data_IF_609199281926
#
_entry.id   IF_609199281926
#
_cell.length_a   1.000
_cell.length_b   1.000
_cell.length_c   1.000
_cell.angle_alpha   90.00
_cell.angle_beta   90.00
_cell.angle_gamma   90.00
#
_symmetry.space_group_name_H-M   'P 1'
#
loop_
_entity.id
_entity.type
_entity.pdbx_description
1 polymer ?
#
# COMPACT_ATOMS: atom_id res chain seq x y z
N UNK A 1 30.65 -14.66 1.18
CA UNK A 1 29.43 -13.52 2.11
C UNK A 1 28.98 -13.91 3.27
N UNK A 2 28.74 -12.63 4.22
CA UNK A 2 28.89 -12.37 5.36
C UNK A 2 27.15 -13.41 5.60
N UNK A 3 26.74 -13.83 7.12
CA UNK A 3 25.67 -14.36 7.62
C UNK A 3 24.80 -13.36 7.75
N UNK A 4 23.67 -13.31 7.65
CA UNK A 4 22.60 -12.80 8.20
C UNK A 4 21.59 -13.78 8.40
N UNK A 5 20.41 -13.39 9.66
CA UNK A 5 19.55 -14.31 10.07
C UNK A 5 18.01 -13.09 10.39
N UNK A 6 17.18 -13.99 10.65
CA UNK A 6 15.71 -13.68 10.47
C UNK A 6 15.70 -13.73 12.36
N UNK A 7 15.33 -13.41 13.11
CA UNK A 7 14.82 -13.80 14.82
C UNK A 7 13.12 -13.13 14.99
N UNK A 8 11.96 -13.89 14.99
CA UNK A 8 11.19 -13.96 14.78
C UNK A 8 10.70 -13.62 16.92
N UNK A 9 8.75 -13.36 17.25
CA UNK A 9 9.38 -12.64 18.31
C UNK A 9 8.67 -13.90 18.82
N UNK A 10 8.83 -15.11 18.52
CA UNK A 10 7.84 -16.56 19.01
C UNK A 10 9.52 -17.29 19.07
N UNK A 11 10.50 -16.73 19.32
CA UNK A 11 11.87 -17.33 19.16
C UNK A 11 12.67 -18.48 17.66
N UNK A 12 11.69 -18.38 17.17
CA UNK A 12 12.04 -19.13 15.45
C UNK A 12 12.87 -17.98 14.98
N UNK A 13 14.49 -18.42 14.82
CA UNK A 13 15.30 -18.08 14.02
C UNK A 13 15.81 -18.67 12.59
N UNK A 14 15.78 -18.13 11.46
CA UNK A 14 16.46 -18.25 10.18
C UNK A 14 17.53 -17.99 10.00
N UNK A 15 18.56 -18.92 9.65
CA UNK A 15 19.89 -18.29 9.01
C UNK A 15 20.07 -18.27 7.42
N UNK A 16 20.58 -17.42 6.97
CA UNK A 16 20.89 -17.09 5.77
C UNK A 16 22.18 -16.45 5.12
N UNK A 17 22.11 -15.49 4.07
CA UNK A 17 22.96 -14.74 3.77
C UNK A 17 23.04 -13.23 3.86
N UNK A 18 23.62 -12.62 4.18
CA UNK A 18 23.77 -10.96 4.27
C UNK A 18 23.47 -10.39 2.57
N UNK A 19 22.43 -9.59 2.83
CA UNK A 19 22.12 -8.85 1.40
C UNK A 19 22.39 -7.48 1.73
N UNK A 20 22.78 -6.34 0.92
CA UNK A 20 22.24 -5.05 1.14
C UNK A 20 23.35 -4.52 2.26
N UNK A 21 22.57 -3.61 3.05
CA UNK A 21 22.65 -3.16 4.26
C UNK A 21 23.07 -3.78 5.46
N UNK A 22 24.47 -3.01 5.94
CA UNK A 22 25.21 -4.23 7.19
C UNK A 22 24.36 -3.42 8.66
N UNK A 23 23.51 -4.62 9.13
CA UNK A 23 23.21 -3.93 10.66
C UNK A 23 21.61 -4.46 11.33
N UNK A 24 21.14 -4.19 11.84
CA UNK A 24 19.59 -4.40 12.17
C UNK A 24 18.79 -3.97 12.02
N UNK A 25 17.63 -4.64 11.65
CA UNK A 25 16.30 -4.01 11.57
C UNK A 25 15.22 -4.52 12.11
N UNK A 26 14.25 -4.30 12.87
CA UNK A 26 12.70 -4.10 13.36
C UNK A 26 11.42 -4.18 12.83
N UNK A 27 10.78 -4.82 12.39
CA UNK A 27 9.42 -4.45 11.83
C UNK A 27 8.39 -5.63 11.87
N UNK A 28 7.50 -5.55 11.79
CA UNK A 28 6.06 -6.67 11.33
C UNK A 28 6.84 -7.46 10.08
N UNK A 29 6.94 -8.72 9.98
CA UNK A 29 7.22 -10.12 9.10
C UNK A 29 6.23 -10.30 8.00
N UNK A 30 6.35 -9.64 6.94
CA UNK A 30 4.79 -9.90 5.99
C UNK A 30 5.44 -10.77 4.66
N UNK A 31 4.45 -11.67 3.84
CA UNK A 31 5.13 -11.81 2.95
C UNK A 31 4.26 -11.25 1.38
N UNK A 32 4.85 -11.35 0.37
CA UNK A 32 4.21 -11.29 -0.86
C UNK A 32 4.30 -11.94 -1.77
N UNK A 33 3.12 -12.51 -2.70
CA UNK A 33 2.93 -13.85 -3.69
C UNK A 33 3.45 -13.14 -4.95
N UNK A 34 3.35 -11.98 -5.04
CA UNK A 34 3.79 -11.38 -6.52
C UNK A 34 5.39 -11.99 -6.92
N UNK A 35 5.41 -12.41 -8.63
CA UNK A 35 6.65 -13.26 -8.93
C UNK A 35 7.36 -12.08 -9.63
N UNK A 36 6.70 -10.85 -9.85
CA UNK A 36 7.65 -9.73 -10.66
C UNK A 36 7.24 -8.62 -9.91
N UNK A 37 7.72 -7.40 -9.93
CA UNK A 37 7.30 -6.27 -9.18
C UNK A 37 8.13 -5.73 -7.74
N UNK A 38 9.25 -6.86 -7.44
CA UNK A 38 10.14 -6.68 -5.88
C UNK A 38 10.48 -4.98 -6.18
N UNK A 39 11.07 -3.82 -7.27
CA UNK A 39 10.90 -3.07 -6.55
C UNK A 39 10.12 -2.15 -6.47
N UNK A 40 8.62 -2.32 -7.09
CA UNK A 40 7.29 -1.30 -6.63
C UNK A 40 7.09 -1.87 -5.31
N UNK A 41 7.22 -3.06 -4.97
CA UNK A 41 6.97 -3.35 -3.48
C UNK A 41 8.23 -2.57 -2.60
N UNK A 42 9.60 -2.81 -2.90
CA UNK A 42 10.20 -2.12 -1.82
C UNK A 42 10.15 -0.51 -2.28
N UNK A 43 9.43 0.22 -3.16
CA UNK A 43 9.47 1.58 -3.10
C UNK A 43 7.85 1.74 -2.91
N UNK A 44 7.14 0.99 -2.20
CA UNK A 44 5.97 1.23 -1.91
C UNK A 44 5.74 1.70 -0.59
N UNK A 45 5.14 2.73 0.01
CA UNK A 45 5.21 3.17 1.23
C UNK A 45 4.00 2.55 2.27
N UNK A 46 3.10 1.82 1.29
CA UNK A 46 2.24 0.76 2.57
C UNK A 46 2.88 -0.61 3.47
N UNK A 47 4.59 -0.76 2.81
CA UNK A 47 5.35 -1.25 3.65
C UNK A 47 6.09 -0.39 4.80
N UNK A 48 5.94 0.64 5.39
CA UNK A 48 6.60 1.03 6.23
C UNK A 48 6.49 0.20 7.54
N UNK A 49 7.87 0.27 8.05
CA UNK A 49 7.47 -0.77 9.53
C UNK A 49 7.74 -1.98 9.32
N UNK A 50 7.96 -2.94 7.66
CA UNK A 50 7.84 -3.87 7.60
C UNK A 50 8.75 -4.74 6.81
N UNK A 51 8.96 -5.71 7.26
CA UNK A 51 10.10 -6.43 6.45
C UNK A 51 8.93 -7.83 5.46
N UNK A 52 9.52 -7.76 4.53
CA UNK A 52 9.27 -8.17 3.14
C UNK A 52 9.51 -9.69 3.10
N UNK A 53 8.86 -10.44 2.76
CA UNK A 53 9.16 -12.02 2.08
C UNK A 53 8.82 -11.99 0.92
N UNK A 54 9.76 -12.31 -0.05
CA UNK A 54 9.19 -12.25 -1.61
C UNK A 54 9.11 -14.12 -1.45
N UNK A 55 7.99 -14.75 -1.73
CA UNK A 55 7.56 -15.58 -1.99
C UNK A 55 7.96 -16.32 -2.87
N UNK A 56 7.91 -15.79 -4.36
CA UNK A 56 8.64 -15.73 -5.29
C UNK A 56 10.44 -16.38 -5.02
N UNK A 57 10.91 -17.46 -5.90
CA UNK A 57 12.36 -17.66 -5.34
C UNK A 57 13.15 -16.94 -5.65
N UNK A 58 13.06 -16.62 -7.03
CA UNK A 58 14.30 -15.72 -7.10
C UNK A 58 14.27 -14.12 -7.24
N UNK A 59 14.73 -13.36 -6.84
CA UNK A 59 14.76 -11.89 -6.85
C UNK A 59 15.84 -11.18 -6.92
N UNK A 60 15.77 -10.04 -7.57
CA UNK A 60 17.03 -9.22 -8.86
C UNK A 60 16.81 -9.23 -9.65
N UNK A 61 16.23 -10.39 -10.48
CA UNK A 61 16.92 -10.91 -11.58
C UNK A 61 16.73 -9.96 -12.71
N UNK A 62 15.51 -8.72 -13.06
CA UNK A 62 15.99 -7.30 -13.61
C UNK A 62 16.18 -6.30 -12.79
N UNK A 63 17.03 -6.40 -12.16
CA UNK A 63 17.57 -5.57 -11.26
C UNK A 63 16.77 -4.36 -11.07
N UNK A 64 17.67 -3.14 -10.90
CA UNK A 64 16.73 -1.55 -10.57
C UNK A 64 16.82 -0.39 -11.59
N UNK A 65 16.08 0.19 -11.79
CA UNK A 65 15.91 1.24 -12.67
C UNK A 65 14.88 2.43 -12.16
N UNK A 66 15.17 3.19 -12.34
CA UNK A 66 14.22 4.56 -12.25
C UNK A 66 12.65 5.13 -12.13
N UNK A 67 12.35 4.38 -13.37
CA UNK A 67 11.02 4.67 -13.95
C UNK A 67 10.05 3.84 -12.72
N UNK A 68 10.18 2.25 -12.07
CA UNK A 68 9.31 1.40 -11.70
C UNK A 68 9.99 1.90 -10.17
N UNK A 69 9.78 3.51 -9.37
CA UNK A 69 9.68 3.15 -8.14
C UNK A 69 8.13 4.29 -8.02
N UNK A 70 7.65 3.75 -7.26
CA UNK A 70 6.38 4.01 -6.52
C UNK A 70 6.51 4.88 -5.40
N UNK A 71 7.26 5.47 -5.26
CA UNK A 71 7.50 6.58 -3.99
C UNK A 71 8.95 7.17 -4.07
N UNK A 72 9.19 8.18 -3.22
CA UNK A 72 10.78 8.74 -3.13
C UNK A 72 11.88 7.60 -3.09
N UNK A 73 11.17 6.94 -2.24
CA UNK A 73 12.95 5.89 -1.29
C UNK A 73 11.85 4.29 -1.60
N UNK A 74 12.94 3.23 -0.66
CA UNK A 74 12.32 2.20 -0.42
C UNK A 74 11.92 2.41 1.28
N UNK A 75 10.54 2.07 1.37
CA UNK A 75 9.57 1.67 2.84
C UNK A 75 10.07 0.63 3.71
N UNK A 76 10.79 -0.73 2.90
CA UNK A 76 10.92 -1.70 3.91
C UNK A 76 11.60 -1.29 5.14
N UNK A 77 11.28 -1.55 6.43
CA UNK A 77 12.30 -2.68 7.05
C UNK A 77 13.02 -3.36 6.50
N UNK A 78 13.02 -4.34 6.34
CA UNK A 78 13.94 -5.10 5.67
C UNK A 78 13.56 -5.70 4.38
N UNK A 79 14.33 -6.48 3.48
CA UNK A 79 13.71 -7.97 3.03
C UNK A 79 14.28 -8.84 2.50
N UNK A 80 13.39 -9.67 2.48
CA UNK A 80 13.64 -11.28 2.55
C UNK A 80 13.15 -12.25 1.49
N UNK A 81 14.51 -12.66 0.49
CA UNK A 81 14.33 -13.61 -0.45
C UNK A 81 14.68 -15.23 -0.18
N UNK A 82 14.53 -15.81 -0.92
CA UNK A 82 15.32 -17.28 -1.17
C UNK A 82 16.58 -17.63 -1.76
N UNK A 83 16.58 -16.95 -3.11
CA UNK A 83 17.68 -16.68 -4.09
C UNK A 83 17.83 -15.14 -4.08
N UNK A 84 19.01 -14.06 -4.49
CA UNK A 84 19.12 -13.05 -4.67
C UNK A 84 20.17 -13.24 -6.17
N UNK A 85 19.52 -13.03 -7.30
CA UNK A 85 20.28 -13.13 -8.74
C UNK A 85 21.39 -12.02 -8.31
N UNK A 86 22.70 -12.16 -8.45
CA UNK A 86 24.01 -11.41 -8.33
C UNK A 86 23.96 -10.83 -9.89
N UNK A 87 23.53 -11.50 -11.10
CA UNK A 87 24.03 -10.72 -12.28
C UNK A 87 22.44 -10.39 -12.78
N UNK A 88 21.83 -9.38 -12.96
CA UNK A 88 20.49 -9.46 -13.42
C UNK A 88 20.67 -9.07 -14.73
N UNK A 89 19.63 -9.19 -15.66
CA UNK A 89 19.79 -9.55 -17.50
C UNK A 89 18.39 -8.66 -17.53
N UNK A 90 18.77 -7.44 -17.47
CA UNK A 90 17.18 -6.45 -18.20
C UNK A 90 18.03 -5.11 -18.48
N UNK A 91 17.48 -4.82 -20.55
CA UNK A 91 17.63 -3.46 -21.01
C UNK A 91 17.40 -2.30 -19.69
N UNK A 92 16.78 -2.23 -19.29
CA UNK A 92 16.39 -1.25 -18.21
C UNK A 92 17.20 -0.95 -16.67
N UNK A 93 17.87 -2.35 -16.42
CA UNK A 93 18.91 -2.28 -15.08
C UNK A 93 19.43 -1.38 -15.18
N UNK A 94 19.69 -0.89 -14.45
CA UNK A 94 20.68 0.43 -14.17
C UNK A 94 21.84 0.23 -12.75
N UNK A 95 21.39 -0.70 -11.69
CA UNK A 95 21.61 -1.43 -10.64
C UNK A 95 21.17 -2.46 -10.42
N UNK A 96 22.67 -2.96 -9.21
CA UNK A 96 22.17 -4.61 -9.03
C UNK A 96 20.99 -4.14 -7.71
N UNK A 97 20.20 -5.10 -7.33
CA UNK A 97 19.32 -5.67 -5.79
C UNK A 97 20.67 -5.29 -4.58
N UNK A 98 21.45 -5.67 -4.87
CA UNK A 98 22.87 -5.45 -3.56
C UNK A 98 22.94 -4.15 -3.27
N UNK A 99 23.41 -3.31 -4.35
CA UNK A 99 23.81 -2.06 -4.63
C UNK A 99 22.43 -1.21 -4.24
N UNK A 100 21.34 -1.47 -5.04
CA UNK A 100 20.37 -0.53 -4.16
C UNK A 100 20.01 -0.68 -3.02
N UNK A 101 19.64 -1.74 -2.14
CA UNK A 101 19.30 -1.94 -0.95
C UNK A 101 20.49 -1.36 0.34
N UNK A 102 21.78 -1.47 -0.11
CA UNK A 102 22.84 -0.83 0.10
C UNK A 102 22.57 0.63 0.96
N UNK A 103 22.57 1.23 -0.28
CA UNK A 103 22.08 2.63 -0.59
C UNK A 103 21.20 3.03 -0.27
N UNK A 104 19.63 2.36 -0.10
CA UNK A 104 19.03 2.58 0.92
C UNK A 104 18.84 2.30 2.40
N UNK A 105 19.79 1.61 2.78
CA UNK A 105 20.48 1.08 4.38
C UNK A 105 19.22 0.01 4.31
N UNK A 106 18.58 -0.69 3.77
CA UNK A 106 17.78 -1.48 3.90
C UNK A 106 18.61 -2.94 4.14
N UNK A 107 18.54 -3.41 5.53
CA UNK A 107 18.57 -5.15 5.33
C UNK A 107 18.01 -6.39 5.11
N UNK A 108 18.90 -6.98 4.15
CA UNK A 108 18.81 -8.11 3.28
C UNK A 108 18.92 -9.08 3.48
N UNK A 109 18.14 -10.54 3.74
CA UNK A 109 18.35 -11.61 3.83
C UNK A 109 17.67 -12.58 2.78
N UNK A 110 19.11 -13.23 2.34
CA UNK A 110 18.97 -14.54 0.97
C UNK A 110 18.82 -15.41 1.66
N UNK A 111 18.67 -16.70 0.76
CA UNK A 111 19.44 -17.97 1.07
C UNK A 111 18.33 -18.93 2.31
N UNK A 112 17.16 -18.18 2.88
CA UNK A 112 16.25 -18.96 3.81
C UNK A 112 15.35 -19.46 3.34
N UNK A 113 14.90 -20.95 3.74
CA UNK A 113 13.38 -21.26 3.31
C UNK A 113 12.28 -20.21 3.43
N UNK A 114 12.02 -18.96 2.55
CA UNK A 114 10.59 -18.68 2.32
C UNK A 114 9.24 -19.05 2.09
N UNK A 115 9.14 -20.45 2.26
CA UNK A 115 8.28 -21.11 1.82
C UNK A 115 7.67 -21.41 3.60
N UNK A 116 8.50 -21.87 4.32
CA UNK A 116 8.84 -22.45 5.59
C UNK A 116 8.40 -20.97 6.58
N UNK A 117 8.90 -19.83 6.29
CA UNK A 117 8.29 -18.81 6.51
C UNK A 117 6.62 -18.65 6.35
N UNK A 118 6.70 -18.48 4.94
CA UNK A 118 5.35 -17.94 4.27
C UNK A 118 4.26 -18.91 5.06
N UNK A 119 4.53 -20.31 5.07
CA UNK A 119 3.50 -21.20 6.18
C UNK A 119 3.28 -21.18 7.25
N UNK A 120 4.78 -20.46 8.17
CA UNK A 120 4.14 -20.04 9.56
C UNK A 120 3.54 -18.86 9.75
N UNK A 121 3.44 -17.74 8.74
CA UNK A 121 3.17 -16.81 8.86
C UNK A 121 1.68 -16.47 8.56
N UNK A 122 1.07 -17.32 7.93
CA UNK A 122 -0.01 -18.01 7.34
C UNK A 122 -0.79 -18.67 8.63
N UNK A 123 -0.24 -19.41 9.55
CA UNK A 123 -0.99 -20.28 10.08
C UNK A 123 -0.99 -19.91 11.95
N UNK A 124 -0.04 -18.99 11.92
CA UNK A 124 -0.22 -18.02 13.70
C UNK A 124 -0.39 -16.83 13.18
N UNK A 125 -0.09 -15.94 11.89
CA UNK A 125 -0.29 -14.98 12.01
C UNK A 125 0.74 -14.22 11.71
N UNK A 126 0.65 -12.86 11.05
CA UNK A 126 1.75 -11.89 11.21
C UNK A 126 2.44 -11.82 12.58
N UNK A 127 4.02 -11.88 12.63
CA UNK A 127 4.81 -10.94 13.93
C UNK A 127 5.88 -10.23 13.71
N UNK A 128 6.13 -9.93 14.72
CA UNK A 128 7.43 -9.12 14.95
C UNK A 128 8.85 -9.43 14.53
N UNK A 129 9.67 -9.52 13.83
CA UNK A 129 11.51 -10.44 14.13
C UNK A 129 12.11 -8.37 13.64
N UNK A 130 13.42 -9.40 13.84
CA UNK A 130 14.78 -8.65 13.79
C UNK A 130 15.49 -9.09 12.67
N UNK A 131 15.65 -8.39 11.48
CA UNK A 131 17.02 -8.97 10.88
C UNK A 131 17.79 -8.80 11.10
N UNK A 132 18.73 -8.85 11.07
CA UNK A 132 20.42 -8.85 11.66
C UNK A 132 21.38 -9.24 10.58
N UNK A 133 22.50 -8.94 10.47
CA UNK A 133 23.69 -9.15 9.75
C UNK A 133 24.78 -9.65 10.93
N UNK A 134 25.74 -10.58 10.81
CA UNK A 134 26.67 -11.22 12.01
C UNK A 134 27.69 -10.16 12.43
N UNK A 135 27.59 -9.78 13.77
CA UNK A 135 28.27 -8.48 14.27
C UNK A 135 27.51 -7.71 14.72
N UNK A 136 25.74 -7.75 14.65
CA UNK A 136 24.71 -6.92 15.06
C UNK A 136 23.96 -7.83 15.63
N UNK A 137 23.93 -8.83 16.28
CA UNK A 137 23.61 -9.42 16.92
C UNK A 137 22.55 -8.58 18.06
N UNK A 138 21.44 -8.95 17.91
CA UNK A 138 20.10 -8.23 19.01
C UNK A 138 19.83 -8.71 20.40
N UNK A 139 20.41 -7.94 21.10
CA UNK A 139 20.72 -7.68 22.53
C UNK A 139 19.07 -8.36 22.93
N UNK A 140 19.22 -8.20 24.68
CA UNK A 140 17.84 -8.62 25.43
C UNK A 140 16.90 -6.95 25.48
N UNK A 141 17.65 -5.79 25.16
CA UNK A 141 16.96 -4.72 25.16
C UNK A 141 15.89 -4.40 23.80
N UNK A 142 16.45 -5.20 22.50
CA UNK A 142 16.50 -4.97 20.83
C UNK A 142 15.36 -6.31 20.66
N UNK A 143 15.69 -7.11 21.67
CA UNK A 143 14.33 -8.17 21.69
C UNK A 143 13.20 -7.84 22.06
N UNK A 144 13.38 -7.50 23.39
CA UNK A 144 12.06 -6.65 24.02
C UNK A 144 11.68 -5.60 22.91
N UNK A 145 12.21 -4.34 22.57
CA UNK A 145 11.58 -3.85 21.47
C UNK A 145 11.20 -4.25 20.39
N UNK A 146 11.81 -5.26 19.83
CA UNK A 146 10.94 -6.30 18.68
C UNK A 146 9.75 -6.71 18.78
N UNK A 147 9.52 -6.85 20.14
CA UNK A 147 8.53 -7.76 20.90
C UNK A 147 7.56 -7.27 20.79
N UNK A 148 7.63 -5.89 21.34
CA UNK A 148 6.53 -4.79 21.91
C UNK A 148 6.62 -3.33 20.29
N UNK A 149 6.99 -4.14 19.47
CA UNK A 149 6.68 -3.20 18.06
C UNK A 149 5.64 -3.05 17.26
N UNK A 150 5.32 -2.08 17.18
CA UNK A 150 4.06 -1.40 16.34
C UNK A 150 4.54 -0.53 15.54
N UNK A 151 3.52 -0.90 14.51
CA UNK A 151 3.64 0.47 13.57
C UNK A 151 2.89 1.47 14.00
N UNK A 152 3.50 2.83 14.11
CA UNK A 152 2.85 3.86 14.53
C UNK A 152 3.34 5.27 13.69
N UNK A 153 2.58 6.49 13.86
CA UNK A 153 2.61 7.39 13.32
C UNK A 153 3.44 7.32 11.66
N UNK A 154 2.46 5.81 10.93
CA UNK A 154 2.55 5.32 9.52
C UNK A 154 2.51 6.53 8.50
N UNK A 155 1.04 7.23 8.46
CA UNK A 155 0.93 8.02 7.51
C UNK A 155 1.69 9.65 7.70
N UNK A 156 1.91 9.79 8.76
CA UNK A 156 2.54 11.07 9.62
C UNK A 156 4.38 10.85 9.06
N UNK A 157 4.72 9.94 9.13
CA UNK A 157 5.90 9.32 8.46
C UNK A 157 6.37 9.88 7.12
N UNK A 158 4.83 8.99 6.55
CA UNK A 158 4.93 8.99 4.44
C UNK A 158 4.63 10.67 4.17
N UNK A 159 3.37 11.20 4.42
CA UNK A 159 3.46 12.22 4.09
C UNK A 159 4.17 13.10 3.12
N UNK A 160 4.00 13.72 2.35
CA UNK A 160 4.88 15.05 1.86
C UNK A 160 4.30 16.08 2.98
N UNK A 161 5.32 16.85 2.56
CA UNK A 161 5.34 18.10 3.73
C UNK A 161 4.84 19.69 3.13
N UNK A 162 4.41 19.03 1.83
CA UNK A 162 4.19 20.47 1.17
C UNK A 162 3.41 19.75 0.07
N UNK A 163 2.81 21.03 -0.47
CA UNK A 163 1.50 20.50 -1.72
C UNK A 163 2.74 20.33 -3.32
N UNK A 164 2.45 19.07 -3.77
CA UNK A 164 3.11 18.90 -5.09
C UNK A 164 2.08 19.25 -6.32
N UNK A 165 2.23 19.72 -7.44
CA UNK A 165 1.43 19.91 -8.35
C UNK A 165 2.04 19.21 -10.10
N UNK A 166 1.36 18.60 -10.20
CA UNK A 166 1.72 17.25 -11.54
C UNK A 166 0.50 18.03 -12.68
N UNK A 167 1.17 18.25 -13.86
CA UNK A 167 0.09 18.99 -14.66
C UNK A 167 -0.32 17.74 -15.27
N UNK A 168 -1.80 18.14 -15.93
CA UNK A 168 -2.41 16.51 -16.73
C UNK A 168 -1.71 16.51 -18.20
N UNK A 169 -1.56 15.27 -18.44
CA UNK A 169 -1.33 14.80 -19.84
C UNK A 169 -1.86 15.81 -21.24
N UNK A 170 -1.20 16.59 -21.61
CA UNK A 170 -1.95 17.65 -22.34
C UNK A 170 -2.82 18.43 -21.91
N UNK A 171 -4.47 18.63 -22.47
CA UNK A 171 -5.25 20.11 -21.96
C UNK A 171 -5.36 19.53 -20.19
N UNK A 172 -5.84 20.42 -19.22
CA UNK A 172 -6.11 20.17 -17.99
C UNK A 172 -7.84 20.12 -18.40
N UNK A 173 -8.23 19.45 -17.86
CA UNK A 173 -9.66 19.25 -17.72
C UNK A 173 -10.83 19.53 -16.44
N UNK A 174 -9.72 18.53 -15.43
CA UNK A 174 -10.32 18.12 -14.17
C UNK A 174 -9.04 18.79 -13.47
N UNK A 175 -9.22 19.39 -12.12
CA UNK A 175 -8.45 19.51 -10.92
C UNK A 175 -8.91 18.36 -10.02
N UNK A 176 -8.08 17.73 -9.06
CA UNK A 176 -7.91 17.01 -8.25
C UNK A 176 -7.03 16.91 -7.00
N UNK A 177 -7.54 17.25 -5.96
CA UNK A 177 -7.20 17.04 -4.61
C UNK A 177 -6.78 15.07 -4.00
N UNK A 178 -5.04 14.88 -4.09
CA UNK A 178 -4.67 13.58 -4.30
C UNK A 178 -4.17 13.68 -2.63
N UNK A 179 -4.94 13.45 -1.91
CA UNK A 179 -4.57 13.25 -0.67
C UNK A 179 -3.12 11.88 -0.20
N UNK A 180 -2.42 12.67 0.31
CA UNK A 180 -0.94 11.91 0.72
C UNK A 180 -0.83 11.53 1.70
N UNK A 181 -1.43 10.07 2.01
CA UNK A 181 -1.53 9.19 2.84
C UNK A 181 -0.08 8.06 3.08
N UNK A 182 1.03 8.28 1.91
CA UNK A 182 1.67 7.12 1.79
C UNK A 182 1.28 7.15 0.21
N UNK A 183 1.34 7.63 -0.74
CA UNK A 183 0.92 7.66 -1.96
C UNK A 183 2.17 6.97 -3.31
N UNK A 184 1.09 6.24 -3.67
CA UNK A 184 1.76 5.37 -4.52
C UNK A 184 1.93 6.63 -5.96
N UNK A 185 2.89 6.82 -6.79
CA UNK A 185 3.31 7.81 -7.64
C UNK A 185 2.32 6.83 -8.80
N UNK A 186 2.18 5.88 -8.89
CA UNK A 186 1.08 5.36 -10.34
C UNK A 186 -0.25 5.84 -10.09
N UNK A 187 -1.13 5.89 -9.25
CA UNK A 187 -2.04 7.07 -9.16
C UNK A 187 -2.16 8.46 -9.37
N UNK A 188 -0.93 8.95 -9.39
CA UNK A 188 -1.17 10.43 -9.51
C UNK A 188 -0.94 10.19 -11.08
N UNK A 189 -0.14 9.41 -12.05
CA UNK A 189 0.01 8.88 -13.50
C UNK A 189 -0.91 8.38 -13.80
N UNK A 190 -2.03 7.63 -13.66
CA UNK A 190 -3.21 7.48 -13.43
C UNK A 190 -4.24 8.70 -13.54
N UNK A 191 -4.51 9.27 -13.10
CA UNK A 191 -5.52 10.51 -12.79
C UNK A 191 -4.78 11.60 -14.11
N UNK A 192 -3.10 11.56 -14.24
CA UNK A 192 -3.02 12.72 -15.47
C UNK A 192 -2.94 12.24 -16.71
N UNK A 193 -3.27 10.70 -16.88
CA UNK A 193 -3.10 10.53 -18.40
C UNK A 193 -4.90 10.27 -18.52
N UNK A 194 -5.57 10.77 -17.66
CA UNK A 194 -7.16 11.36 -18.16
C UNK A 194 -7.29 13.14 -17.88
N UNK A 195 -6.45 13.58 -18.53
CA UNK A 195 -6.13 15.06 -18.46
C UNK A 195 -6.98 15.45 -16.91
N UNK A 196 -6.25 14.97 -15.88
CA UNK A 196 -6.41 15.87 -14.32
C UNK A 196 -4.93 16.16 -13.96
N UNK A 197 -5.52 17.55 -13.80
CA UNK A 197 -4.03 18.24 -12.68
C UNK A 197 -4.42 17.96 -11.70
N UNK A 198 -3.23 17.18 -10.87
CA UNK A 198 -2.80 17.00 -9.56
C UNK A 198 -2.09 17.66 -8.51
N UNK A 199 -3.50 18.13 -7.86
CA UNK A 199 -2.13 18.26 -6.28
C UNK A 199 -2.67 17.53 -5.04
N UNK A 200 -1.34 16.85 -5.43
CA UNK A 200 -0.92 15.98 -4.41
C UNK A 200 -0.66 17.13 -2.57
N UNK A 201 -1.82 16.37 -1.85
CA UNK A 201 -1.53 17.31 -0.75
C UNK A 201 -1.65 16.64 0.70
N UNK A 202 -0.55 17.52 1.58
CA UNK A 202 -0.45 16.61 2.86
C UNK A 202 -1.81 15.88 3.29
N UNK A 203 -1.40 15.08 4.11
CA UNK A 203 -2.60 13.91 4.86
C UNK A 203 -3.59 14.85 5.45
N UNK A 204 -2.96 15.56 6.35
CA UNK A 204 -3.68 16.76 7.19
C UNK A 204 -4.34 17.55 6.92
N UNK A 205 -4.28 18.05 5.71
CA UNK A 205 -5.05 18.91 5.19
C UNK A 205 -6.36 19.02 5.14
N UNK A 206 -6.71 20.38 5.38
CA UNK A 206 -8.22 20.91 6.10
C UNK A 206 -8.69 20.79 5.13
N UNK A 207 -10.16 20.52 5.56
CA UNK A 207 -11.32 20.58 4.35
C UNK A 207 -11.85 21.59 3.54
N UNK A 208 -11.48 22.53 4.07
CA UNK A 208 -12.01 24.32 3.87
C UNK A 208 -10.68 24.84 2.56
N UNK A 209 -9.27 23.84 2.40
CA UNK A 209 -8.56 23.86 1.51
C UNK A 209 -8.71 23.24 0.14
N UNK A 210 -9.90 22.36 0.42
CA UNK A 210 -9.93 21.22 -0.77
C UNK A 210 -11.23 21.92 -1.26
N UNK A 211 -12.36 21.69 -0.18
CA UNK A 211 -13.83 21.96 -0.66
C UNK A 211 -13.96 22.96 -1.51
N UNK A 212 -14.72 22.95 -2.93
CA UNK A 212 -15.10 24.16 -3.95
C UNK A 212 -14.03 24.55 -4.55
N UNK A 213 -12.84 24.02 -4.47
CA UNK A 213 -10.97 24.73 -4.91
C UNK A 213 -11.15 23.35 -6.09
N UNK A 214 -11.19 22.21 -5.96
CA UNK A 214 -11.05 21.07 -6.46
C UNK A 214 -12.12 20.23 -7.69
N UNK A 215 -12.27 20.03 -7.87
CA UNK A 215 -13.19 18.85 -8.95
C UNK A 215 -13.51 17.74 -8.64
N UNK A 216 -12.89 16.94 -7.66
CA UNK A 216 -12.67 15.58 -7.36
C UNK A 216 -11.90 15.61 -6.11
N UNK A 217 -11.77 14.32 -5.26
CA UNK A 217 -10.73 14.17 -4.44
C UNK A 217 -10.44 12.75 -4.17
N UNK A 218 -9.44 12.39 -4.42
CA UNK A 218 -9.00 10.83 -4.48
C UNK A 218 -8.06 10.70 -3.01
N UNK A 219 -8.07 9.63 -2.48
CA UNK A 219 -7.56 8.82 -1.20
C UNK A 219 -6.63 8.68 -1.76
N UNK A 220 -5.41 8.69 -0.82
CA UNK A 220 -4.25 7.16 -1.56
C UNK A 220 -4.45 6.19 -0.92
N UNK A 221 -3.36 5.24 -1.27
CA UNK A 221 -3.01 4.22 -0.60
C UNK A 221 -2.07 4.61 0.69
N UNK A 222 -1.67 3.81 2.13
CA UNK A 222 -0.83 4.14 2.82
C UNK A 222 -0.63 2.72 4.25
N UNK A 223 0.31 2.89 4.64
CA UNK A 223 0.64 2.20 6.07
C UNK A 223 -0.19 2.40 6.86
N UNK A 224 0.27 1.47 7.92
CA UNK A 224 -0.63 1.39 9.68
C UNK A 224 -2.21 1.06 9.77
N UNK A 225 -2.33 1.35 10.92
CA UNK A 225 -3.76 0.80 11.56
C UNK A 225 -4.82 2.22 11.19
N UNK A 226 -5.99 2.15 9.97
CA UNK A 226 -6.66 3.21 9.75
C UNK A 226 -6.89 4.08 11.09
N UNK A 227 -7.23 3.36 12.29
CA UNK A 227 -7.85 3.67 13.60
C UNK A 227 -7.00 4.68 14.25
N UNK A 228 -6.12 4.77 13.66
CA UNK A 228 -4.76 5.35 14.79
C UNK A 228 -5.32 6.89 13.91
N UNK A 229 -5.48 7.18 12.51
CA UNK A 229 -5.66 8.14 12.00
C UNK A 229 -6.88 8.94 12.38
N UNK A 230 -6.84 9.93 13.38
CA UNK A 230 -8.49 10.29 14.55
C UNK A 230 -8.85 11.49 13.79
N UNK A 231 -7.75 12.27 13.19
CA UNK A 231 -8.03 13.39 12.89
C UNK A 231 -8.53 13.34 11.43
N UNK A 232 -7.16 12.65 10.29
CA UNK A 232 -7.44 12.35 9.43
C UNK A 232 -9.26 11.97 8.95
N UNK A 233 -9.25 11.17 9.64
CA UNK A 233 -10.96 10.50 9.81
C UNK A 233 -11.87 11.67 10.29
N UNK A 234 -11.88 12.74 11.20
CA UNK A 234 -12.39 14.19 11.53
C UNK A 234 -12.57 14.85 10.52
N UNK A 235 -11.41 14.79 9.72
CA UNK A 235 -11.30 15.90 8.44
C UNK A 235 -12.70 15.26 6.98
N UNK A 236 -12.19 13.92 7.15
CA UNK A 236 -12.93 13.14 6.33
C UNK A 236 -14.83 13.38 6.43
N UNK A 237 -14.64 13.13 7.52
CA UNK A 237 -16.69 13.81 7.76
C UNK A 237 -16.83 14.44 7.25
N UNK A 238 -15.87 15.62 7.19
CA UNK A 238 -16.62 17.17 7.09
C UNK A 238 -16.37 17.31 5.74
N UNK A 239 -15.35 16.12 4.83
CA UNK A 239 -15.40 16.59 3.43
C UNK A 239 -16.82 15.87 3.02
N UNK A 240 -17.11 14.87 3.47
CA UNK A 240 -18.20 13.81 3.26
C UNK A 240 -19.33 14.95 3.16
N UNK A 241 -19.49 15.97 4.15
CA UNK A 241 -20.85 16.88 3.90
C UNK A 241 -21.01 17.79 2.70
N UNK A 242 -19.81 17.49 1.93
CA UNK A 242 -19.95 18.34 0.40
C UNK A 242 -20.25 17.05 -1.00
N UNK A 243 -21.11 17.53 -1.91
CA UNK A 243 -21.36 16.58 -3.23
C UNK A 243 -20.08 16.37 -3.78
N UNK A 244 -18.74 16.59 -3.60
CA UNK A 244 -17.86 16.08 -4.53
C UNK A 244 -17.56 14.57 -4.41
N UNK A 245 -17.19 14.64 -5.64
CA UNK A 245 -16.84 13.02 -6.39
C UNK A 245 -15.68 12.77 -4.75
N UNK A 246 -15.80 11.74 -5.27
CA UNK A 246 -14.53 10.77 -4.00
C UNK A 246 -14.29 9.63 -4.08
N UNK A 247 -12.56 8.86 -4.91
CA UNK A 247 -12.44 7.65 -4.69
C UNK A 247 -11.20 7.64 -3.79
N UNK A 248 -11.75 6.22 -2.96
CA UNK A 248 -11.10 5.98 -1.77
C UNK A 248 -9.71 4.55 -2.34
N UNK A 249 -8.59 4.43 -1.78
CA UNK A 249 -7.80 3.01 -2.56
C UNK A 249 -7.38 2.75 -1.03
N UNK A 250 -7.13 1.66 -1.26
CA UNK A 250 -6.41 1.12 -0.11
C UNK A 250 -6.68 1.40 1.67
N UNK A 251 -5.96 1.97 1.84
CA UNK A 251 -6.11 3.24 3.15
C UNK A 251 -7.31 4.21 3.34
N UNK A 252 -7.43 5.24 1.95
CA UNK A 252 -8.40 5.59 1.76
C UNK A 252 -10.10 5.07 1.72
N UNK A 253 -9.80 4.01 1.49
CA UNK A 253 -11.04 3.00 1.61
C UNK A 253 -11.75 2.62 3.19
N UNK A 254 -10.06 2.31 3.64
CA UNK A 254 -10.62 2.27 5.33
C UNK A 254 -10.44 3.43 6.30
N UNK A 255 -10.52 4.86 5.97
CA UNK A 255 -10.80 5.93 6.55
C UNK A 255 -11.83 6.17 5.64
N UNK A 256 -12.44 6.00 4.69
CA UNK A 256 -13.87 6.67 5.05
C UNK A 256 -14.91 5.96 5.21
N UNK A 257 -14.57 4.62 5.01
CA UNK A 257 -15.43 3.98 5.92
C UNK A 257 -15.64 4.20 7.90
N UNK A 258 -14.50 3.87 8.36
CA UNK A 258 -14.31 4.99 9.51
C UNK A 258 -15.10 6.69 9.33
N UNK A 259 -14.98 7.51 8.60
CA UNK A 259 -15.92 8.56 8.36
C UNK A 259 -17.07 8.14 8.43
N UNK A 260 -17.79 7.43 8.35
CA UNK A 260 -19.38 7.10 8.32
C UNK A 260 -19.34 5.88 9.58
N UNK A 261 -18.43 6.03 10.07
CA UNK A 261 -18.50 5.41 11.53
C UNK A 261 -18.53 3.80 11.82
N UNK A 262 -17.90 3.12 10.45
CA UNK A 262 -17.97 2.12 10.22
C UNK A 262 -16.41 1.79 11.00
N UNK A 263 -16.42 0.24 11.09
CA UNK A 263 -15.37 -0.41 11.93
C UNK A 263 -14.29 -1.22 11.14
N UNK A 264 -12.85 -0.89 11.37
CA UNK A 264 -11.93 -1.83 10.46
C UNK A 264 -11.59 -2.90 11.51
N UNK A 265 -10.60 -4.05 11.46
CA UNK A 265 -9.80 -5.06 12.14
C UNK A 265 -8.96 -5.73 11.43
N UNK A 266 -7.86 -5.72 11.51
CA UNK A 266 -6.96 -6.54 11.42
C UNK A 266 -6.74 -7.61 11.14
N UNK A 267 -6.55 -8.09 9.92
CA UNK A 267 -6.07 -9.35 9.29
C UNK A 267 -5.45 -10.37 9.87
N UNK A 268 -5.51 -12.00 9.98
CA UNK A 268 -4.69 -12.47 10.64
C UNK A 268 -2.85 -12.39 9.59
N UNK A 269 -3.25 -12.43 8.35
CA UNK A 269 -2.08 -12.31 7.67
C UNK A 269 -2.03 -11.07 6.75
N UNK A 270 -3.27 -10.45 6.79
CA UNK A 270 -3.35 -9.57 5.41
C UNK A 270 -3.26 -10.54 3.93
N UNK A 271 -3.60 -8.94 2.85
CA UNK A 271 -3.29 -9.56 1.68
C UNK A 271 -2.68 -8.23 0.66
N UNK A 272 -1.16 -9.32 0.45
CA UNK A 272 0.03 -9.00 -0.15
C UNK A 272 0.18 -10.14 -1.00
N UNK A 273 -0.12 -9.18 -2.47
CA UNK A 273 0.20 -9.96 -3.92
C UNK A 273 -0.47 -9.16 -4.99
N UNK A 274 -0.59 -9.98 -5.79
CA UNK A 274 -1.15 -9.47 -7.76
C UNK A 274 -2.02 -11.04 -7.89
N UNK A 275 -2.44 -11.24 -7.56
CA UNK A 275 -3.11 -12.69 -7.63
C UNK A 275 -4.53 -12.57 -6.88
N UNK A 276 -5.30 -11.83 -6.24
CA UNK A 276 -6.38 -11.71 -5.38
C UNK A 276 -7.65 -11.41 -6.05
N UNK A 277 -8.41 -12.85 -6.25
CA UNK A 277 -9.30 -12.42 -6.90
C UNK A 277 -10.86 -11.69 -6.50
N UNK A 278 -11.16 -10.89 -6.97
CA UNK A 278 -12.48 -9.76 -6.31
C UNK A 278 -13.25 -9.73 -7.04
N UNK A 279 -14.81 -10.05 -6.43
CA UNK A 279 -15.99 -10.12 -7.25
C UNK A 279 -16.53 -9.04 -7.10
N UNK A 280 -16.80 -7.85 -8.32
CA UNK A 280 -17.54 -6.97 -8.58
C UNK A 280 -19.32 -7.31 -8.10
N UNK A 281 -20.22 -7.28 -7.17
CA UNK A 281 -21.57 -8.03 -6.81
C UNK A 281 -22.11 -7.22 -7.76
N UNK A 282 -22.09 -6.33 -8.46
CA UNK A 282 -23.17 -5.48 -9.42
C UNK A 282 -23.14 -5.88 -11.32
N UNK A 283 -22.09 -5.84 -11.09
CA UNK A 283 -21.38 -6.23 -12.69
C UNK A 283 -21.46 -7.61 -12.88
N UNK A 284 -21.67 -8.52 -11.95
CA UNK A 284 -21.38 -9.89 -11.65
C UNK A 284 -20.16 -10.38 -12.19
N UNK A 285 -19.10 -9.82 -12.03
CA UNK A 285 -17.91 -10.14 -12.24
C UNK A 285 -16.24 -9.98 -11.60
N UNK A 286 -15.89 -10.84 -12.16
CA UNK A 286 -14.38 -11.06 -11.46
C UNK A 286 -12.91 -10.56 -11.54
N UNK A 287 -12.26 -9.50 -11.03
CA UNK A 287 -11.18 -9.15 -11.46
C UNK A 287 -9.78 -9.41 -10.80
N UNK A 288 -8.87 -9.58 -11.10
CA UNK A 288 -7.26 -10.26 -10.11
C UNK A 288 -7.33 -9.10 -10.04
N UNK A 289 -6.66 -8.74 -8.56
CA UNK A 289 -6.24 -7.35 -8.18
C UNK A 289 -5.17 -7.06 -7.77
N UNK A 290 -4.40 -6.22 -7.56
CA UNK A 290 -3.19 -6.15 -6.47
C UNK A 290 -3.27 -5.71 -5.02
N UNK A 291 -3.05 -6.59 -4.32
CA UNK A 291 -3.40 -5.90 -2.96
C UNK A 291 -2.06 -5.92 -2.16
N UNK A 292 -2.06 -4.82 -0.94
CA UNK A 292 -1.22 -4.95 0.15
C UNK A 292 -1.94 -3.99 1.23
N UNK A 293 -2.52 -4.70 2.30
CA UNK A 293 -3.08 -4.24 3.33
C UNK A 293 -3.07 -5.60 4.28
N UNK A 294 -2.91 -4.68 5.63
CA UNK A 294 -3.21 -5.76 6.60
C UNK A 294 -3.89 -5.48 7.75
N UNK A 295 -5.34 -4.71 6.66
CA UNK A 295 -6.90 -4.00 7.95
C UNK A 295 -7.32 -4.23 6.98
N UNK A 296 -9.07 -4.27 7.35
CA UNK A 296 -10.34 -4.92 6.41
C UNK A 296 -10.93 -4.07 7.26
N UNK A 297 -12.13 -3.27 6.65
CA UNK A 297 -13.18 -2.86 7.11
C UNK A 297 -14.20 -4.73 7.00
N UNK A 298 -15.05 -3.69 8.48
CA UNK A 298 -16.16 -5.15 8.68
C UNK A 298 -17.53 -4.60 8.13
N UNK A 299 -17.77 -5.40 7.09
CA UNK A 299 -19.05 -5.09 6.13
C UNK A 299 -20.46 -4.89 7.21
N UNK A 300 -20.38 -5.68 8.07
CA UNK A 300 -21.45 -5.91 8.77
C UNK A 300 -21.74 -4.31 9.63
N UNK A 301 -20.53 -3.52 9.65
CA UNK A 301 -20.62 -2.09 10.87
C UNK A 301 -20.85 -0.74 9.80
N UNK A 302 -21.20 -1.20 8.66
CA UNK A 302 -21.40 -0.23 7.63
C UNK A 302 -23.12 0.05 7.56
N UNK A 303 -23.78 1.01 8.01
CA UNK A 303 -24.78 1.25 7.75
C UNK A 303 -25.42 1.00 6.43
N UNK A 304 -26.17 0.41 6.09
CA UNK A 304 -26.50 0.34 4.57
C UNK A 304 -27.45 1.58 4.31
N UNK A 305 -27.80 2.61 4.68
CA UNK A 305 -28.36 3.80 4.39
C UNK A 305 -27.26 4.80 3.98
N UNK A 306 -26.01 4.37 4.38
CA UNK A 306 -25.39 5.47 3.79
C UNK A 306 -24.25 4.64 2.67
N UNK A 307 -24.02 3.76 2.69
CA UNK A 307 -23.26 2.96 2.13
C UNK A 307 -23.48 1.67 1.80
N UNK A 308 -22.74 0.92 0.75
CA UNK A 308 -23.39 -0.45 0.45
C UNK A 308 -21.97 -1.19 0.16
N UNK A 309 -21.51 -2.74 0.81
CA UNK A 309 -20.56 -3.20 0.22
C UNK A 309 -20.69 -3.69 -1.51
N UNK A 310 -19.82 -3.39 -2.44
CA UNK A 310 -19.53 -3.73 -3.45
C UNK A 310 -18.68 -4.73 -4.30
N UNK A 311 -17.80 -4.49 -3.23
CA UNK A 311 -16.34 -5.52 -4.05
C UNK A 311 -16.25 -6.45 -2.57
N UNK A 312 -16.17 -8.23 -3.17
CA UNK A 312 -15.66 -8.34 -1.98
C UNK A 312 -15.03 -9.83 -2.56
N UNK A 313 -13.54 -9.60 -1.61
CA UNK A 313 -12.33 -10.99 -1.80
C UNK A 313 -13.46 -12.59 -2.32
N UNK A 314 -13.25 -13.33 -3.29
CA UNK A 314 -13.73 -14.38 -3.49
C UNK A 314 -12.62 -15.72 -2.14
N UNK A 315 -11.66 -15.08 -1.84
CA UNK A 315 -10.94 -16.15 -0.87
C UNK A 315 -11.41 -16.72 0.34
N UNK A 316 -11.89 -15.31 1.09
CA UNK A 316 -12.02 -15.12 2.48
C UNK A 316 -13.31 -14.50 2.41
N UNK A 317 -13.71 -13.22 1.38
CA UNK A 317 -15.71 -13.00 1.88
C UNK A 317 -14.80 -11.87 2.49
N UNK A 318 -13.66 -11.27 2.62
CA UNK A 318 -13.92 -9.90 3.11
C UNK A 318 -14.38 -8.94 2.57
N UNK A 319 -14.55 -7.48 2.91
CA UNK A 319 -14.61 -6.39 2.20
C UNK A 319 -13.67 -5.70 1.22
N UNK A 320 -14.16 -5.59 0.32
CA UNK A 320 -13.01 -4.83 -0.93
C UNK A 320 -13.45 -3.62 -1.57
N UNK A 321 -14.70 -3.57 -0.98
CA UNK A 321 -15.03 -1.57 -1.46
C UNK A 321 -16.01 -1.56 -1.19
N UNK A 322 -17.06 -0.28 -1.14
CA UNK A 322 -17.82 0.64 -1.00
C UNK A 322 -18.28 1.38 -1.81
N UNK A 323 -19.72 1.10 -2.46
CA UNK A 323 -20.38 2.78 -2.92
C UNK A 323 -21.49 3.04 -2.32
N UNK A 324 -21.04 4.40 -2.05
CA UNK A 324 -22.41 5.17 -1.19
C UNK A 324 -23.50 5.98 -1.49
N UNK A 325 -24.52 5.60 -0.75
CA UNK A 325 -25.55 5.76 -1.59
C UNK A 325 -26.34 7.19 -2.02
N UNK A 326 -26.74 6.90 -3.09
CA UNK A 326 -27.04 9.12 -3.61
C UNK A 326 -25.93 9.56 -3.99
N UNK A 327 -24.95 9.53 -3.50
CA UNK A 327 -23.75 10.03 -3.86
C UNK A 327 -22.50 10.09 -5.05
N UNK A 328 -21.88 10.62 -5.33
CA UNK A 328 -20.46 10.42 -6.85
C UNK A 328 -19.49 9.68 -5.52
N UNK A 329 -19.72 8.50 -4.60
CA UNK A 329 -18.54 8.25 -3.42
C UNK A 329 -18.15 6.73 -3.36
N UNK A 330 -17.05 6.25 -4.08
CA UNK A 330 -16.85 5.02 -3.95
C UNK A 330 -15.45 4.40 -3.57
N UNK A 331 -15.35 3.58 -2.94
CA UNK A 331 -13.74 3.07 -2.87
C UNK A 331 -13.61 1.57 -2.82
N UNK A 332 -12.30 1.17 -3.08
CA UNK A 332 -11.72 -0.67 -3.14
C UNK A 332 -10.81 -0.03 -2.53
N UNK A 333 -10.74 -1.50 -1.91
CA UNK A 333 -9.50 -1.67 -0.47
C UNK A 333 -8.09 -1.95 -1.60
N UNK A 334 -8.67 -2.78 -2.95
CA UNK A 334 -7.11 -2.87 -3.83
C UNK A 334 -6.46 -1.68 -4.18
N UNK A 335 -5.68 -2.21 -5.38
CA UNK A 335 -4.71 -0.82 -5.83
C UNK A 335 -5.28 -1.48 -7.44
N UNK A 336 -5.60 -0.25 -7.95
CA UNK A 336 -6.36 -0.65 -9.22
C UNK A 336 -5.44 0.46 -10.28
N UNK A 337 -4.36 1.06 -9.60
CA UNK A 337 -3.23 1.45 -10.37
C UNK A 337 -2.49 0.56 -10.01
N UNK A 338 -2.18 -0.63 -9.47
CA UNK A 338 -1.63 -1.77 -10.10
C UNK A 338 0.02 -1.11 -9.45
N UNK A 339 0.98 -1.36 -10.80
CA UNK A 339 2.59 -1.20 -10.03
C UNK A 339 3.07 -2.09 -8.45
N UNK A 340 3.28 -3.47 -8.47
CA UNK A 340 3.21 -4.52 -9.99
C UNK A 340 1.55 -4.81 -9.59
N UNK A 341 1.15 -5.60 -10.79
CA UNK A 341 0.36 -6.35 -10.88
C UNK A 341 -0.60 -6.14 -12.13
N UNK A 342 -1.90 -7.26 -12.19
CA UNK A 342 -2.93 -6.92 -13.17
C UNK A 342 -3.68 -5.89 -13.63
N UNK A 343 -3.85 -5.22 -15.15
CA UNK A 343 -4.34 -4.22 -15.54
C UNK A 343 -6.02 -4.37 -14.96
N UNK A 344 -6.09 -5.01 -14.88
CA UNK A 344 -7.69 -5.54 -14.65
C UNK A 344 -8.79 -4.48 -14.26
N UNK A 345 -8.56 -3.49 -13.55
CA UNK A 345 -9.46 -2.64 -12.65
C UNK A 345 -9.22 -0.76 -13.13
N UNK A 346 -8.62 -0.63 -13.70
CA UNK A 346 -7.58 0.46 -14.25
C UNK A 346 -9.28 1.29 -14.70
N UNK A 347 -10.14 1.06 -14.69
CA UNK A 347 -11.81 1.42 -15.05
C UNK A 347 -12.34 2.31 -13.84
N UNK A 348 -11.65 1.93 -12.97
CA UNK A 348 -12.47 2.56 -11.25
C UNK A 348 -11.68 3.96 -12.32
N UNK A 349 -10.11 4.39 -12.43
CA UNK A 349 -10.44 6.11 -12.71
C UNK A 349 -11.09 6.67 -13.64
N UNK A 350 -11.80 5.78 -14.53
CA UNK A 350 -12.61 6.45 -15.97
C UNK A 350 -14.07 6.68 -15.11
N UNK A 351 -14.49 5.34 -14.15
CA UNK A 351 -15.81 5.61 -12.95
C UNK A 351 -16.07 6.90 -12.36
N UNK A 352 -14.11 7.43 -11.83
CA UNK A 352 -14.02 8.45 -10.99
C UNK A 352 -14.25 9.99 -11.89
N UNK A 353 -13.56 9.56 -13.02
CA UNK A 353 -13.86 10.93 -14.30
C UNK A 353 -15.25 11.09 -14.59
N UNK A 354 -15.87 9.67 -14.80
CA UNK A 354 -17.30 10.01 -15.06
C UNK A 354 -18.75 10.59 -13.88
N UNK A 355 -18.08 10.76 -12.91
CA UNK A 355 -18.25 10.95 -11.42
C UNK A 355 -18.32 12.89 -11.82
N UNK A 356 -17.12 12.85 -11.79
CA UNK A 356 -16.84 14.11 -11.87
C UNK A 356 -17.61 15.13 -12.88
N UNK A 357 -17.65 14.81 -14.20
CA UNK A 357 -18.88 15.04 -15.30
C UNK A 357 -20.04 15.26 -14.66
N UNK A 358 -20.56 13.59 -14.36
CA UNK A 358 -21.73 14.18 -14.13
C UNK A 358 -22.31 15.48 -12.80
N UNK A 359 -21.21 15.48 -11.75
CA UNK A 359 -21.55 16.56 -11.14
C UNK A 359 -21.22 18.09 -11.16
N UNK A 360 -20.54 18.36 -12.64
CA UNK A 360 -19.99 19.28 -13.37
C UNK A 360 -21.39 19.42 -14.18
N UNK A 361 -21.87 18.84 -14.93
CA UNK A 361 -22.53 18.93 -15.51
C UNK A 361 -24.32 19.12 -15.29
N UNK A 362 -24.66 18.85 -13.69
CA UNK A 362 -25.70 18.65 -13.09
C UNK A 362 -25.82 20.15 -12.83
N UNK A 363 -24.93 21.13 -13.10
CA UNK A 363 -25.17 22.38 -12.68
C UNK A 363 -25.78 23.72 -13.83
N UNK A 364 -26.26 22.99 -14.60
CA UNK A 364 -26.96 23.88 -15.83
C UNK A 364 -28.44 23.60 -15.32
#
# INVERSE_FOLDING_TARGET
MKKAYLLLADGTLFEGTAVGYEGQSIGEVVFNTGMAGYQEVLTDPSYYGQVVTMTYPLVGNYGINFEDYESRKSWVSGFIMREMCEYPSNWRCKVTLDEYLKAQKVVGLAGIDTRRLTRKLRGEGVMNGVIYTEGFEPDEQTIAEMKAYVVKDAVKTVTCDENIVYPADGETKYRIALFDYGVKYNIERELCKRGCEVTVVPAYTKPEEVIGKYDGVMLSNGPGDPAENVEIVANLKELLKSDMPIFGICLGHQLLALAIDAKTTKLKYGHRGVNHPVKDIDADRTYITSQNHGYAVVGESVDPQIARVRYVNLNDGTVEGLEHIGRPVFTVQYHPEVCPGPMDTSYLFDKFIENIEKSKGGAQ
#
